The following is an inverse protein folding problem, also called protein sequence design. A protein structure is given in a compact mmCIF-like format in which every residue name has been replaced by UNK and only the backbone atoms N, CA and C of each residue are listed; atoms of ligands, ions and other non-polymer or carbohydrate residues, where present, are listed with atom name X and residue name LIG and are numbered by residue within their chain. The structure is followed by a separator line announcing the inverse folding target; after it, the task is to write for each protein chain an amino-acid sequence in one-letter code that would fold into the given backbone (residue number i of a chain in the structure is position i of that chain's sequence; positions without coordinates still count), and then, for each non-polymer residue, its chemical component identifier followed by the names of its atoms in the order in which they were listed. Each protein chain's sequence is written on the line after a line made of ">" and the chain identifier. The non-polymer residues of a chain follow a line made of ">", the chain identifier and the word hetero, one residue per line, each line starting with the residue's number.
data_IF_476097684647
#
_entry.id   IF_476097684647
#
_cell.length_a   1.000
_cell.length_b   1.000
_cell.length_c   1.000
_cell.angle_alpha   90.00
_cell.angle_beta   90.00
_cell.angle_gamma   90.00
#
_symmetry.space_group_name_H-M   'P 1'
#
loop_
_entity.id
_entity.type
_entity.pdbx_description
1 polymer ?
#
# COMPACT_ATOMS: atom_id res chain seq x y z
N UNK A 1 10.13 17.50 -6.49
CA UNK A 1 10.25 15.77 -6.49
C UNK A 1 10.27 14.72 -5.51
N UNK A 2 9.95 15.30 -4.64
CA UNK A 2 9.62 14.37 -3.24
C UNK A 2 8.41 13.85 -3.09
N UNK A 3 7.75 14.96 -3.57
CA UNK A 3 5.88 14.58 -3.46
C UNK A 3 5.37 13.91 -4.28
N UNK A 4 6.51 13.98 -5.69
CA UNK A 4 5.95 13.43 -6.91
C UNK A 4 6.51 11.34 -6.21
N UNK A 5 7.53 11.22 -6.19
CA UNK A 5 8.12 9.69 -5.86
C UNK A 5 6.98 9.49 -4.54
N UNK A 6 6.77 9.99 -3.16
CA UNK A 6 6.00 9.67 -2.64
C UNK A 6 4.15 9.34 -2.74
N UNK A 7 3.95 10.49 -4.15
CA UNK A 7 2.36 10.00 -4.78
C UNK A 7 2.79 8.80 -5.97
N UNK A 8 3.38 8.49 -6.38
CA UNK A 8 4.01 7.10 -6.93
C UNK A 8 4.44 5.84 -6.16
N UNK A 9 4.40 6.01 -5.01
CA UNK A 9 4.73 5.21 -3.74
C UNK A 9 3.39 4.22 -3.46
N UNK A 10 2.71 5.74 -3.02
CA UNK A 10 1.03 5.41 -2.63
C UNK A 10 0.22 4.83 -3.49
N UNK A 11 0.54 5.57 -4.83
CA UNK A 11 -0.48 4.30 -6.24
C UNK A 11 0.24 3.18 -6.44
N UNK A 12 1.50 2.84 -5.91
CA UNK A 12 1.92 1.31 -5.93
C UNK A 12 1.29 0.24 -5.36
N UNK A 13 1.59 0.92 -4.05
CA UNK A 13 1.31 -0.05 -2.57
C UNK A 13 -0.22 -0.16 -2.69
N UNK A 14 -0.99 0.57 -3.39
CA UNK A 14 -2.68 0.45 -3.88
C UNK A 14 -3.04 -1.26 -3.84
N UNK A 15 -3.67 -1.64 -2.94
CA UNK A 15 -3.84 -3.26 -2.82
C UNK A 15 -4.03 -4.09 -4.39
N UNK A 16 -5.07 -3.19 -5.45
CA UNK A 16 -5.39 -3.59 -6.72
C UNK A 16 -4.85 -3.53 -7.75
N UNK A 17 -3.39 -2.44 -7.51
CA UNK A 17 -2.30 -1.51 -8.19
C UNK A 17 -1.34 -2.76 -8.12
N UNK A 18 -1.33 -2.92 -6.67
CA UNK A 18 -0.11 -4.37 -6.06
C UNK A 18 -0.56 -5.65 -6.43
N UNK A 19 -1.68 -6.34 -6.86
CA UNK A 19 -1.80 -7.33 -7.12
C UNK A 19 -1.40 -7.95 -8.77
N UNK A 20 -1.50 -6.99 -9.35
CA UNK A 20 -1.36 -6.81 -10.70
C UNK A 20 0.30 -7.34 -10.86
N UNK A 21 1.15 -6.20 -10.42
CA UNK A 21 2.68 -6.23 -10.89
C UNK A 21 2.82 -7.22 -9.77
N UNK A 22 2.30 -8.18 -8.50
CA UNK A 22 3.47 -8.71 -7.79
C UNK A 22 2.01 -10.03 -7.98
N UNK A 23 2.94 -10.80 -9.09
CA UNK A 23 1.84 -12.12 -9.15
C UNK A 23 2.60 -13.48 -8.20
N UNK A 24 1.63 -14.45 -7.75
CA UNK A 24 1.98 -15.34 -6.83
C UNK A 24 3.14 -16.37 -7.36
N UNK A 25 4.15 -16.46 -6.79
CA UNK A 25 4.58 -17.76 -7.52
C UNK A 25 4.85 -18.96 -6.97
N UNK A 26 3.70 -19.68 -6.06
CA UNK A 26 2.89 -20.40 -6.02
C UNK A 26 1.54 -20.68 -5.06
N UNK A 27 0.45 -21.49 -5.03
CA UNK A 27 -0.89 -21.65 -4.34
C UNK A 27 -0.96 -21.16 -3.06
N UNK A 28 0.06 -21.39 -2.48
CA UNK A 28 0.00 -21.32 -0.78
C UNK A 28 0.29 -19.41 -0.21
N UNK A 29 -0.99 -19.54 0.39
CA UNK A 29 -1.39 -17.91 1.00
C UNK A 29 -0.03 -17.37 1.53
N UNK A 30 0.59 -18.26 2.40
CA UNK A 30 1.62 -17.39 3.49
C UNK A 30 2.61 -16.60 2.78
N UNK A 31 3.36 -17.41 1.47
CA UNK A 31 4.85 -17.02 0.69
C UNK A 31 4.49 -15.69 0.32
N UNK A 32 2.91 -15.74 -0.91
CA UNK A 32 2.11 -15.09 -1.15
C UNK A 32 2.20 -13.47 -0.43
N UNK A 33 1.52 -14.07 0.66
CA UNK A 33 1.36 -12.35 1.75
C UNK A 33 2.38 -11.57 1.93
N UNK A 34 3.84 -12.94 2.27
CA UNK A 34 4.94 -12.21 2.76
C UNK A 34 5.55 -12.14 1.68
N UNK A 35 5.36 -11.99 0.28
CA UNK A 35 6.00 -11.35 -0.76
C UNK A 35 4.75 -9.82 -1.33
N UNK A 36 3.88 -9.77 -0.69
CA UNK A 36 3.11 -8.41 -0.96
C UNK A 36 3.89 -7.43 0.16
N UNK A 37 3.97 -7.87 1.45
CA UNK A 37 4.20 -7.08 2.33
C UNK A 37 5.66 -6.37 1.94
N UNK A 38 6.66 -7.76 1.67
CA UNK A 38 7.88 -7.28 1.51
C UNK A 38 8.08 -6.16 0.39
N UNK A 39 7.23 -6.43 -1.15
CA UNK A 39 7.32 -5.48 -1.63
C UNK A 39 6.84 -3.97 -1.06
N UNK A 40 5.95 -3.87 -0.26
CA UNK A 40 5.48 -2.58 0.21
C UNK A 40 6.57 -1.93 0.72
N UNK A 41 7.23 -2.99 1.85
CA UNK A 41 8.71 -2.13 2.58
C UNK A 41 9.56 -1.84 1.87
N UNK A 42 10.11 -2.57 0.68
CA UNK A 42 11.19 -2.46 -0.35
C UNK A 42 10.89 -1.13 -0.87
N UNK A 43 9.30 -1.10 -1.60
CA UNK A 43 9.12 0.30 -2.21
C UNK A 43 9.53 1.63 -1.32
N UNK A 44 8.94 1.35 -0.40
CA UNK A 44 9.17 2.17 1.19
C UNK A 44 10.37 2.78 1.50
N UNK A 45 11.29 1.53 1.75
CA UNK A 45 12.77 1.95 1.79
C UNK A 45 13.56 2.52 0.95
N UNK A 46 13.16 2.17 -0.43
CA UNK A 46 13.56 2.92 -1.65
C UNK A 46 13.60 4.46 -1.77
N UNK A 47 12.41 5.50 -1.35
CA UNK A 47 11.61 6.67 -0.51
C UNK A 47 12.22 6.78 0.50
N UNK A 48 12.42 6.35 1.29
CA UNK A 48 12.82 6.71 2.93
C UNK A 48 13.60 8.43 3.00
N UNK A 49 14.38 8.42 2.03
CA UNK A 49 15.44 9.38 2.09
C UNK A 49 14.43 10.80 1.58
N UNK A 50 13.14 10.94 1.02
CA UNK A 50 12.12 11.52 0.70
C UNK A 50 11.79 12.46 1.93
N UNK A 51 11.82 11.84 3.63
CA UNK A 51 10.90 12.12 4.48
C UNK A 51 11.60 13.90 4.77
N UNK A 52 12.58 14.01 3.77
CA UNK A 52 13.75 15.29 4.58
C UNK A 52 13.20 16.43 3.81
N UNK A 53 12.26 16.49 2.80
CA UNK A 53 11.15 17.49 2.29
C UNK A 53 9.92 17.15 1.98
N UNK A 54 9.67 16.71 3.11
CA UNK A 54 7.71 17.06 3.48
C UNK A 54 7.89 17.54 5.13
N UNK A 55 6.28 17.79 5.65
CA UNK A 55 6.16 17.95 6.52
C UNK A 55 6.23 17.03 7.72
N UNK A 56 6.58 16.89 8.68
CA UNK A 56 5.91 15.25 9.68
C UNK A 56 4.56 15.30 9.51
N UNK A 57 4.27 15.83 9.30
CA UNK A 57 2.26 15.69 9.40
C UNK A 57 1.90 14.81 8.15
N UNK A 58 2.72 15.10 6.95
CA UNK A 58 2.46 14.74 5.83
C UNK A 58 3.38 13.12 6.25
N UNK A 59 4.45 12.85 6.46
CA UNK A 59 5.16 12.25 6.28
C UNK A 59 4.28 10.86 7.12
N UNK A 60 3.82 10.92 8.38
CA UNK A 60 3.34 10.56 9.05
C UNK A 60 1.89 9.77 8.51
N UNK A 61 1.06 10.70 7.84
CA UNK A 61 -0.12 9.98 6.86
C UNK A 61 0.21 8.92 6.07
N UNK A 62 1.92 9.17 5.39
CA UNK A 62 1.84 8.41 4.46
C UNK A 62 2.33 6.85 5.23
N UNK A 63 3.27 7.38 6.26
CA UNK A 63 3.57 5.90 7.03
C UNK A 63 2.12 5.35 7.77
N UNK A 64 1.12 5.68 7.95
CA UNK A 64 -0.01 5.64 8.37
C UNK A 64 -0.82 4.64 7.11
N UNK A 65 -0.57 5.61 5.88
CA UNK A 65 -1.60 4.84 4.66
C UNK A 65 -0.28 3.72 4.17
N UNK A 66 0.79 3.42 4.28
CA UNK A 66 1.78 2.34 4.33
C UNK A 66 1.38 1.19 5.57
N UNK A 67 1.06 1.06 6.85
CA UNK A 67 0.91 0.31 7.49
C UNK A 67 -0.48 -0.22 7.50
N UNK A 68 -1.48 0.77 7.03
CA UNK A 68 -3.08 0.35 6.88
C UNK A 68 -3.16 -0.47 5.86
N UNK A 69 -2.28 -0.07 4.31
CA UNK A 69 -2.49 -1.86 3.21
C UNK A 69 -1.57 -2.99 3.84
N UNK A 70 -0.66 -2.90 4.80
CA UNK A 70 0.04 -3.69 5.19
C UNK A 70 -0.92 -4.72 6.26
N UNK A 71 -2.05 -4.37 6.93
CA UNK A 71 -2.65 -4.55 8.05
C UNK A 71 -4.25 -5.30 7.05
N UNK A 72 -4.57 -4.46 6.10
CA UNK A 72 -5.31 -4.92 5.23
C UNK A 72 -5.24 -6.05 4.25
N UNK A 73 -3.94 -6.27 4.02
CA UNK A 73 -3.46 -7.73 3.59
C UNK A 73 -3.75 -8.63 4.54
N UNK A 74 -3.33 -8.64 5.38
CA UNK A 74 -2.77 -9.37 6.72
C UNK A 74 -4.34 -9.90 7.37
N UNK A 75 -5.12 -9.23 7.47
CA UNK A 75 -6.37 -9.53 7.73
C UNK A 75 -7.20 -10.61 6.88
N UNK A 76 -6.88 -9.90 5.27
CA UNK A 76 -7.47 -10.94 4.32
C UNK A 76 -7.31 -12.32 4.56
N UNK A 77 -5.93 -12.44 5.02
CA UNK A 77 -5.24 -14.02 4.92
C UNK A 77 -5.41 -14.99 6.20
N UNK A 78 -5.57 -14.24 7.55
CA UNK A 78 -6.29 -14.56 8.53
C UNK A 78 -7.60 -15.00 8.41
N UNK A 79 -8.20 -14.94 7.10
CA UNK A 79 -9.71 -15.45 6.97
C UNK A 79 -9.54 -17.19 6.72
N UNK A 80 -10.57 -17.58 7.56
CA UNK A 80 -10.57 -18.99 7.51
C UNK A 80 -10.77 -19.59 5.76
N UNK A 81 -11.50 -18.79 5.29
CA UNK A 81 -12.16 -18.63 4.04
C UNK A 81 -10.60 -18.69 2.77
N UNK A 82 -9.64 -17.94 3.21
CA UNK A 82 -8.62 -17.87 2.64
C UNK A 82 -7.81 -18.61 2.88
N UNK A 83 -7.37 -19.90 1.99
CA UNK A 83 -6.67 -21.09 1.83
C UNK A 83 -6.00 -21.25 0.59
N UNK A 84 -5.75 -20.21 -0.01
CA UNK A 84 -4.80 -19.88 -1.18
C UNK A 84 -4.55 -18.80 -1.78
N UNK A 85 -3.11 -18.50 -2.84
CA UNK A 85 -3.02 -17.00 -2.97
C UNK A 85 -3.92 -16.71 -4.04
N UNK A 86 -4.33 -17.43 -4.71
CA UNK A 86 -5.53 -16.49 -5.33
C UNK A 86 -6.87 -16.46 -4.69
N UNK A 87 -7.28 -17.08 -3.80
CA UNK A 87 -7.75 -16.86 -3.04
C UNK A 87 -8.04 -15.34 -1.77
N UNK A 88 -6.91 -15.48 -1.80
CA UNK A 88 -6.28 -13.96 -1.20
C UNK A 88 -6.88 -13.15 -2.05
N UNK A 89 -6.34 -13.02 -3.24
CA UNK A 89 -5.95 -11.95 -4.12
C UNK A 89 -7.75 -11.50 -3.75
N UNK A 90 -7.94 -12.58 -4.25
CA UNK A 90 -10.38 -12.32 -4.53
C UNK A 90 -10.99 -11.46 -3.07
N UNK A 91 -10.72 -11.82 -2.06
CA UNK A 91 -10.87 -11.13 -0.94
C UNK A 91 -10.16 -9.75 -0.45
N UNK A 92 -8.70 -9.73 -0.82
CA UNK A 92 -8.19 -8.34 -1.12
C UNK A 92 -9.05 -7.69 -2.18
N UNK A 93 -9.62 -8.04 -3.04
CA UNK A 93 -10.22 -6.91 -4.05
C UNK A 93 -10.98 -6.54 -3.62
N UNK A 94 -12.07 -7.54 -3.18
CA UNK A 94 -13.64 -7.70 -2.74
C UNK A 94 -13.56 -6.18 -1.30
N UNK A 95 -12.50 -6.23 -0.77
CA UNK A 95 -12.62 -5.62 0.23
C UNK A 95 -12.47 -3.96 0.19
N UNK A 96 -11.32 -4.24 -1.38
CA UNK A 96 -11.36 -2.61 -2.20
C UNK A 96 -12.79 -2.22 -2.68
N UNK A 97 -13.81 -3.06 -3.21
CA UNK A 97 -15.11 -2.48 -3.64
C UNK A 97 -15.65 -1.66 -2.63
N UNK A 98 -15.70 -2.51 -1.47
CA UNK A 98 -16.25 -1.72 -0.48
C UNK A 98 -16.41 -0.65 0.57
N UNK A 99 -14.21 -0.49 0.18
CA UNK A 99 -13.87 0.25 1.05
C UNK A 99 -12.54 1.62 0.33
N UNK A 100 -12.84 2.57 0.58
CA UNK A 100 -11.50 3.69 -0.11
C UNK A 100 -10.34 3.03 0.02
N UNK A 101 -9.13 3.00 -0.85
CA UNK A 101 -7.44 2.46 -0.46
C UNK A 101 -7.15 3.42 0.63
N UNK A 102 -6.19 2.85 1.55
CA UNK A 102 -5.69 3.72 2.67
C UNK A 102 -4.49 4.47 2.04
N UNK A 103 -4.36 4.29 0.69
CA UNK A 103 -3.30 5.48 -0.07
C UNK A 103 -4.15 6.77 -0.45
N UNK A 104 -5.88 6.40 -0.57
CA UNK A 104 -6.40 7.62 -1.05
C UNK A 104 -6.05 8.72 -0.08
N UNK A 105 -6.20 8.65 1.31
CA UNK A 105 -6.40 9.66 2.02
C UNK A 105 -4.44 10.64 2.19
N UNK A 106 -3.79 9.77 2.05
CA UNK A 106 -2.50 10.29 1.72
C UNK A 106 -2.18 11.00 0.55
N UNK A 107 -3.06 10.81 -0.85
CA UNK A 107 -2.90 11.41 -1.62
C UNK A 107 -3.36 12.69 -1.99
N UNK A 108 -4.87 12.56 -1.14
CA UNK A 108 -5.43 13.83 -0.79
C UNK A 108 -4.06 14.40 -0.02
N UNK A 109 -4.33 14.36 0.89
CA UNK A 109 -3.34 15.11 1.75
C UNK A 109 -1.71 15.62 0.72
N UNK A 110 -0.65 14.80 0.04
CA UNK A 110 -0.28 15.56 -0.74
C UNK A 110 -0.54 16.30 -1.35
N UNK A 111 -1.57 16.58 -1.95
CA UNK A 111 -2.13 17.78 -2.96
C UNK A 111 -2.45 18.63 -2.38
N UNK A 112 -3.16 18.70 -1.45
CA UNK A 112 -3.34 19.95 -0.92
C UNK A 112 -1.80 20.53 0.04
N UNK A 113 -1.11 19.99 0.93
CA UNK A 113 0.13 20.44 0.80
C UNK A 113 0.65 20.98 0.04
N UNK A 114 0.96 20.13 -1.20
CA UNK A 114 1.82 21.43 -2.09
C UNK A 114 1.15 22.06 -3.01
N UNK A 115 -0.42 22.26 -3.00
CA UNK A 115 -1.58 23.41 -2.79
C UNK A 115 -0.74 24.95 -2.34
N UNK A 116 -0.21 24.36 -0.71
CA UNK A 116 0.01 25.45 -0.19
C UNK A 116 1.63 26.13 -0.67
N UNK A 117 2.27 25.30 -0.97
CA UNK A 117 3.34 25.71 -1.13
C UNK A 117 4.07 26.70 -2.52
N UNK A 118 2.64 26.62 -3.32
CA UNK A 118 2.69 27.49 -4.52
C UNK A 118 1.69 28.35 -4.53
#
# INVERSE_FOLDING_TARGET
>A
QAYERMTIFLERITPSKLLIRVSPTSSQKEPYESLLIATIEQEFEHNLSQQIYMSDECWNIITAAKNATIQLIRKASLLEKTNTANKLREVILTEMMEKRAPSDAALAYIKNEVGELW
#
